data_IF_810686113665
#
_entry.id   IF_810686113665
#
_cell.length_a   1.000
_cell.length_b   1.000
_cell.length_c   1.000
_cell.angle_alpha   90.00
_cell.angle_beta   90.00
_cell.angle_gamma   90.00
#
_symmetry.space_group_name_H-M   'P 1'
#
loop_
_entity.id
_entity.type
_entity.pdbx_description
1 polymer ?
#
# COMPACT_ATOMS: atom_id res chain seq x y z
N UNK A 1 -75.54 -17.98 30.22
CA UNK A 1 -74.79 -18.60 30.03
C UNK A 1 -73.63 -18.54 29.39
N UNK A 2 -72.74 -18.57 30.21
CA UNK A 2 -72.13 -19.39 30.85
C UNK A 2 -70.96 -20.23 29.66
N UNK A 3 -70.11 -19.97 29.82
CA UNK A 3 -69.05 -20.69 30.23
C UNK A 3 -67.41 -20.09 29.78
N UNK A 4 -66.85 -19.93 30.58
CA UNK A 4 -65.23 -19.77 31.47
C UNK A 4 -64.23 -21.14 30.83
N UNK A 5 -63.61 -20.84 29.40
CA UNK A 5 -62.34 -21.58 29.10
C UNK A 5 -61.33 -21.28 29.52
N UNK A 6 -60.43 -20.67 30.13
CA UNK A 6 -58.54 -20.65 30.56
C UNK A 6 -57.99 -21.63 31.70
N UNK A 7 -58.05 -22.47 31.06
CA UNK A 7 -57.38 -23.88 31.24
C UNK A 7 -55.34 -22.97 32.05
N UNK A 8 -55.08 -23.41 33.28
CA UNK A 8 -53.94 -23.83 33.43
C UNK A 8 -52.94 -24.16 33.15
N UNK A 9 -52.14 -24.19 32.16
CA UNK A 9 -51.42 -24.83 31.05
C UNK A 9 -49.79 -23.92 31.06
N UNK A 10 -49.14 -23.08 31.95
CA UNK A 10 -47.59 -22.31 31.46
C UNK A 10 -46.96 -22.34 33.08
N UNK A 11 -47.02 -23.35 33.56
CA UNK A 11 -46.38 -23.28 35.25
C UNK A 11 -45.15 -24.90 35.02
N UNK A 12 -45.05 -25.33 34.40
CA UNK A 12 -44.30 -26.61 33.93
C UNK A 12 -42.84 -26.69 33.43
N UNK A 13 -42.82 -25.51 33.26
CA UNK A 13 -41.11 -25.61 32.54
C UNK A 13 -39.96 -24.85 33.48
N UNK A 14 -40.13 -24.46 34.79
CA UNK A 14 -39.31 -23.90 35.74
C UNK A 14 -39.21 -24.48 37.29
N UNK A 15 -39.43 -25.86 37.55
CA UNK A 15 -39.29 -26.24 38.29
C UNK A 15 -38.72 -27.75 38.15
N UNK A 16 -37.42 -27.66 37.42
CA UNK A 16 -35.93 -28.02 37.55
C UNK A 16 -35.13 -27.77 37.78
N UNK A 17 -34.90 -27.54 38.91
CA UNK A 17 -33.86 -27.15 40.49
C UNK A 17 -32.60 -28.36 39.92
N UNK A 18 -32.66 -29.11 38.83
CA UNK A 18 -30.78 -29.65 39.05
C UNK A 18 -29.97 -28.78 39.09
N UNK A 19 -29.31 -28.78 40.23
CA UNK A 19 -28.50 -28.30 40.60
C UNK A 19 -26.82 -28.38 39.74
N UNK A 20 -26.58 -27.68 38.83
CA UNK A 20 -25.36 -28.22 38.26
C UNK A 20 -24.40 -28.96 39.45
N UNK A 21 -23.93 -29.90 39.08
CA UNK A 21 -23.36 -30.67 39.48
C UNK A 21 -21.58 -29.90 39.63
N UNK A 22 -20.51 -30.23 40.74
CA UNK A 22 -19.81 -29.24 41.01
C UNK A 22 -18.27 -29.78 39.47
N UNK A 23 -18.69 -30.84 39.29
CA UNK A 23 -17.82 -31.93 37.74
C UNK A 23 -18.61 -30.56 36.25
N UNK A 24 -19.44 -30.34 36.45
CA UNK A 24 -20.08 -29.47 35.42
C UNK A 24 -19.78 -28.26 34.97
N UNK A 25 -19.70 -27.47 36.32
CA UNK A 25 -18.81 -26.16 36.94
C UNK A 25 -17.61 -26.45 36.56
N UNK A 26 -16.69 -27.42 36.95
CA UNK A 26 -15.63 -27.69 36.80
C UNK A 26 -15.13 -27.65 34.93
N UNK A 27 -15.77 -28.55 34.32
CA UNK A 27 -15.75 -28.79 33.14
C UNK A 27 -16.03 -27.73 32.20
N UNK A 28 -16.94 -26.53 32.30
CA UNK A 28 -17.60 -25.72 31.77
C UNK A 28 -16.20 -24.78 31.82
N UNK A 29 -16.09 -24.59 32.85
CA UNK A 29 -14.92 -23.44 33.47
C UNK A 29 -13.28 -23.95 32.69
N UNK A 30 -13.05 -25.10 32.54
CA UNK A 30 -12.02 -25.87 31.98
C UNK A 30 -12.03 -25.60 30.11
N UNK A 31 -13.04 -25.65 29.49
CA UNK A 31 -13.70 -25.18 28.53
C UNK A 31 -13.44 -23.89 28.13
N UNK A 32 -13.75 -22.67 29.01
CA UNK A 32 -13.93 -21.82 29.03
C UNK A 32 -12.37 -20.87 28.87
N UNK A 33 -11.57 -21.25 29.51
CA UNK A 33 -10.24 -21.28 29.30
C UNK A 33 -9.63 -21.82 28.40
N UNK A 34 -9.82 -22.88 28.23
CA UNK A 34 -9.41 -22.96 26.82
C UNK A 34 -9.29 -22.08 25.59
N UNK A 35 -11.26 -21.56 25.35
CA UNK A 35 -11.60 -20.66 24.39
C UNK A 35 -10.74 -19.33 24.27
N UNK A 36 -10.73 -18.90 25.73
CA UNK A 36 -10.35 -17.53 25.96
C UNK A 36 -9.05 -17.90 25.50
N UNK A 37 -7.93 -18.36 25.97
CA UNK A 37 -6.67 -18.23 25.46
C UNK A 37 -6.42 -18.76 24.23
N UNK A 38 -7.40 -19.05 23.47
CA UNK A 38 -6.99 -19.41 21.91
C UNK A 38 -7.84 -17.72 21.40
N UNK A 39 -8.61 -17.34 21.99
CA UNK A 39 -9.14 -16.17 21.26
C UNK A 39 -7.76 -14.59 21.51
N UNK A 40 -7.28 -14.82 22.62
CA UNK A 40 -6.46 -13.99 22.87
C UNK A 40 -5.08 -13.87 22.30
N UNK A 41 -4.66 -15.51 21.64
CA UNK A 41 -3.71 -15.97 20.64
C UNK A 41 -3.90 -15.48 19.70
N UNK A 42 -5.22 -15.58 18.88
CA UNK A 42 -5.49 -15.22 17.71
C UNK A 42 -5.40 -13.53 17.66
N UNK A 43 -5.89 -12.50 18.56
CA UNK A 43 -5.72 -11.57 18.58
C UNK A 43 -4.47 -10.68 18.52
N UNK A 44 -3.73 -11.40 19.44
CA UNK A 44 -2.32 -10.79 19.67
C UNK A 44 -1.40 -11.03 18.33
N UNK A 45 -1.60 -12.21 17.36
CA UNK A 45 -1.27 -12.42 16.30
C UNK A 45 -1.78 -10.84 15.24
N UNK A 46 -3.28 -11.48 15.49
CA UNK A 46 -3.76 -10.01 14.39
C UNK A 46 -3.35 -8.64 14.26
N UNK A 47 -3.04 -8.17 15.94
CA UNK A 47 -2.63 -7.08 16.04
C UNK A 47 -1.25 -7.34 15.54
N UNK A 48 -0.11 -7.65 15.69
CA UNK A 48 0.90 -7.71 15.12
C UNK A 48 0.91 -7.59 13.61
N UNK A 49 0.09 -8.16 12.89
CA UNK A 49 0.07 -8.50 11.13
C UNK A 49 -0.30 -7.19 10.78
N UNK A 50 -1.43 -6.86 11.46
CA UNK A 50 -1.97 -5.13 10.70
C UNK A 50 -0.67 -3.60 11.33
N UNK A 51 -0.12 -4.04 11.88
CA UNK A 51 1.29 -3.15 12.70
C UNK A 51 1.94 -3.30 11.91
N UNK A 52 2.24 -4.27 11.50
CA UNK A 52 3.06 -4.16 10.59
C UNK A 52 2.65 -4.18 8.84
N UNK A 53 1.86 -4.35 8.23
CA UNK A 53 1.22 -3.95 7.22
C UNK A 53 0.92 -2.26 7.14
N UNK A 54 0.80 -2.11 8.38
CA UNK A 54 0.57 -0.35 8.66
C UNK A 54 1.55 0.19 8.37
N UNK A 55 2.81 -0.14 9.32
CA UNK A 55 4.03 0.52 8.79
C UNK A 55 4.34 0.44 7.49
N UNK A 56 4.59 -0.73 6.96
CA UNK A 56 4.95 -0.50 5.69
C UNK A 56 4.36 0.26 4.83
N UNK A 57 2.51 0.11 4.53
CA UNK A 57 2.26 0.74 3.96
C UNK A 57 2.56 2.78 4.37
N UNK A 58 2.65 2.82 5.26
CA UNK A 58 3.12 4.39 5.40
C UNK A 58 4.62 4.25 4.67
N UNK A 59 5.41 3.58 4.72
CA UNK A 59 6.44 4.07 4.49
C UNK A 59 6.19 4.06 2.60
N UNK A 60 5.74 3.39 2.17
CA UNK A 60 5.83 2.92 0.79
C UNK A 60 4.91 4.64 0.57
N UNK A 61 3.76 5.07 1.18
CA UNK A 61 3.50 6.58 0.86
C UNK A 61 3.94 7.20 1.24
N UNK A 62 5.29 7.61 2.35
CA UNK A 62 6.28 8.58 2.24
C UNK A 62 7.24 7.98 0.80
N UNK A 63 7.52 7.26 0.74
CA UNK A 63 8.81 7.20 -0.47
C UNK A 63 8.10 7.54 -1.63
N UNK A 64 6.81 7.34 -2.36
CA UNK A 64 6.25 7.83 -3.04
C UNK A 64 5.73 9.09 -3.09
N UNK A 65 5.64 9.68 -1.96
CA UNK A 65 5.66 10.92 -1.95
C UNK A 65 7.13 11.98 -2.30
N UNK A 66 7.88 11.57 -1.51
CA UNK A 66 9.61 12.01 -1.46
C UNK A 66 9.67 11.68 -3.01
N UNK A 67 9.26 10.53 -3.75
CA UNK A 67 9.79 10.77 -4.91
C UNK A 67 9.18 11.63 -6.24
N UNK A 68 8.04 11.93 -5.67
CA UNK A 68 7.21 12.98 -6.67
C UNK A 68 7.61 14.66 -6.17
N UNK A 69 8.17 14.72 -4.86
CA UNK A 69 8.46 16.04 -4.89
C UNK A 69 9.90 15.85 -5.70
N UNK A 70 10.76 15.63 -5.48
CA UNK A 70 11.85 15.17 -6.29
C UNK A 70 11.09 15.53 -8.51
N UNK A 71 10.71 14.98 -8.59
CA UNK A 71 10.04 15.21 -9.80
C UNK A 71 9.04 16.49 -10.34
N UNK A 72 8.76 16.95 -9.45
CA UNK A 72 8.56 18.22 -9.12
C UNK A 72 9.37 19.46 -9.21
N UNK A 73 10.40 19.34 -8.62
CA UNK A 73 11.48 20.39 -8.65
C UNK A 73 11.88 20.43 -10.49
N UNK A 74 12.00 19.79 -10.92
CA UNK A 74 12.11 19.65 -11.93
C UNK A 74 11.42 20.49 -13.33
N UNK A 75 12.37 21.17 -13.78
CA UNK A 75 10.94 21.72 -15.24
C UNK A 75 10.47 21.02 -16.03
N UNK A 76 9.03 21.31 -16.91
CA UNK A 76 8.37 20.89 -17.47
C UNK A 76 9.09 20.28 -18.75
N UNK A 77 10.15 21.03 -19.32
CA UNK A 77 10.82 20.17 -20.59
C UNK A 77 11.87 19.77 -20.22
N UNK A 78 12.27 19.45 -18.69
CA UNK A 78 13.47 18.88 -18.49
C UNK A 78 13.26 17.10 -19.20
N UNK A 79 14.05 16.78 -19.64
CA UNK A 79 14.26 15.37 -20.37
C UNK A 79 15.67 14.88 -20.05
N UNK A 80 16.47 15.40 -19.23
CA UNK A 80 17.69 14.58 -19.35
C UNK A 80 18.20 14.50 -18.08
N UNK A 81 17.36 14.86 -16.88
CA UNK A 81 18.13 15.07 -15.80
C UNK A 81 17.83 13.23 -15.01
N UNK A 82 18.55 12.40 -14.67
CA UNK A 82 18.41 11.28 -14.22
C UNK A 82 17.88 11.46 -13.06
N UNK A 83 16.83 11.28 -12.98
CA UNK A 83 16.33 11.21 -11.81
C UNK A 83 16.14 9.80 -10.76
N UNK A 84 16.54 8.58 -11.75
CA UNK A 84 17.14 7.20 -10.94
C UNK A 84 17.89 7.13 -9.64
N UNK A 85 18.97 8.09 -9.34
CA UNK A 85 20.18 8.12 -8.78
C UNK A 85 19.44 9.38 -7.88
N UNK A 86 20.34 9.37 -6.58
CA UNK A 86 20.39 10.51 -5.35
C UNK A 86 21.49 10.60 -5.27
N UNK A 87 21.90 11.90 -4.87
CA UNK A 87 20.98 12.90 -5.32
C UNK A 87 20.48 12.90 -7.10
N UNK A 88 19.71 13.90 -7.46
CA UNK A 88 19.53 13.64 -8.90
C UNK A 88 21.02 14.41 -9.61
N UNK A 89 21.25 13.72 -10.59
CA UNK A 89 21.93 14.91 -11.64
C UNK A 89 21.54 15.54 -13.07
N UNK A 90 22.13 16.63 -13.50
CA UNK A 90 21.51 17.28 -14.06
C UNK A 90 21.17 16.29 -15.81
N UNK A 91 21.83 15.31 -15.73
CA UNK A 91 22.78 14.68 -16.95
C UNK A 91 22.44 13.11 -17.23
N UNK A 92 22.14 12.37 -18.06
CA UNK A 92 22.37 11.00 -18.25
C UNK A 92 21.06 10.00 -17.53
N UNK A 93 19.82 10.92 -18.13
CA UNK A 93 18.63 10.39 -17.80
C UNK A 93 17.45 10.93 -18.44
N UNK A 94 16.34 10.23 -18.15
CA UNK A 94 14.87 10.74 -18.91
C UNK A 94 14.48 12.37 -18.42
N UNK A 95 14.22 12.61 -17.04
CA UNK A 95 13.79 13.79 -16.79
C UNK A 95 12.24 13.56 -16.02
N UNK A 96 11.97 14.46 -16.73
CA UNK A 96 10.11 14.31 -17.12
C UNK A 96 9.94 14.01 -18.62
N UNK A 97 10.45 13.14 -19.73
CA UNK A 97 10.15 12.81 -20.66
C UNK A 97 9.13 11.88 -20.08
N UNK A 98 8.11 11.91 -21.37
CA UNK A 98 7.08 11.41 -21.48
C UNK A 98 7.64 9.69 -21.70
N UNK A 99 6.89 8.67 -20.69
CA UNK A 99 7.10 7.30 -20.64
C UNK A 99 7.18 6.95 -19.35
N UNK A 100 7.47 5.69 -19.02
CA UNK A 100 7.84 4.68 -18.01
C UNK A 100 6.33 3.97 -17.45
N UNK A 101 6.02 3.34 -16.54
CA UNK A 101 5.06 2.55 -16.31
C UNK A 101 4.83 2.89 -14.85
N UNK A 102 3.72 3.16 -13.92
CA UNK A 102 3.46 3.32 -12.74
C UNK A 102 3.44 1.77 -12.36
N UNK A 103 3.25 0.03 -12.95
CA UNK A 103 3.10 -0.91 -12.42
C UNK A 103 4.44 -1.16 -11.84
N UNK A 104 4.93 -1.61 -10.27
CA UNK A 104 5.95 -1.97 -9.72
C UNK A 104 6.31 -3.32 -10.56
N UNK A 105 5.02 -4.31 -11.33
CA UNK A 105 5.80 -5.60 -11.77
C UNK A 105 6.86 -5.07 -13.14
N UNK A 106 6.46 -3.87 -14.02
CA UNK A 106 7.20 -4.10 -15.06
C UNK A 106 8.21 -2.87 -15.13
N UNK A 107 9.27 -2.59 -14.23
CA UNK A 107 9.63 -1.20 -14.30
C UNK A 107 10.28 -1.12 -15.37
N UNK A 108 10.52 0.10 -15.79
CA UNK A 108 11.07 0.64 -17.49
C UNK A 108 12.42 1.60 -16.41
N UNK A 109 13.39 0.78 -17.52
CA UNK A 109 14.54 1.83 -17.15
C UNK A 109 14.51 3.30 -17.50
N UNK A 110 15.18 4.14 -16.44
CA UNK A 110 14.94 5.52 -16.27
C UNK A 110 13.84 6.00 -15.47
N UNK A 111 12.50 5.14 -15.56
CA UNK A 111 11.73 5.51 -14.63
C UNK A 111 11.21 4.57 -13.55
N UNK A 112 12.24 3.84 -12.45
CA UNK A 112 12.67 2.98 -11.47
C UNK A 112 13.78 3.28 -10.85
N UNK A 113 13.52 3.77 -9.41
CA UNK A 113 14.61 3.04 -8.48
C UNK A 113 14.51 2.50 -7.58
N UNK A 114 15.62 2.37 -6.84
CA UNK A 114 15.67 1.06 -5.29
C UNK A 114 16.24 1.53 -3.72
N UNK A 115 15.46 1.53 -3.03
CA UNK A 115 15.49 1.77 -2.02
C UNK A 115 15.96 0.42 -1.40
N UNK A 116 17.25 0.22 0.20
CA UNK A 116 17.37 -0.54 0.68
C UNK A 116 16.07 0.01 1.81
N UNK A 117 16.64 -1.60 3.40
CA UNK A 117 15.15 -1.40 4.40
C UNK A 117 14.87 -0.27 4.66
N UNK A 118 16.00 0.72 4.78
CA UNK A 118 16.33 1.53 5.47
C UNK A 118 16.23 2.50 5.19
N UNK A 119 15.37 2.94 3.74
CA UNK A 119 15.22 3.95 2.59
C UNK A 119 16.32 4.48 2.13
N UNK A 120 17.26 4.27 2.27
CA UNK A 120 18.72 4.66 1.78
C UNK A 120 18.47 4.31 -0.20
N UNK A 121 19.04 5.49 -1.10
CA UNK A 121 19.11 4.89 -2.21
C UNK A 121 20.31 4.00 -2.76
N UNK A 122 19.95 3.14 -3.49
CA UNK A 122 21.07 1.71 -3.99
C UNK A 122 21.65 2.36 -5.10
N UNK A 123 20.56 3.32 -5.78
CA UNK A 123 21.17 3.84 -7.14
C UNK A 123 22.05 5.13 -6.86
N UNK A 124 23.50 5.43 -7.19
CA UNK A 124 24.17 5.98 -7.25
C UNK A 124 24.93 6.90 -8.49
N UNK A 125 25.32 7.90 -8.79
CA UNK A 125 26.16 8.09 -10.20
C UNK A 125 26.99 6.99 -10.65
N UNK A 126 27.73 6.57 -9.39
CA UNK A 126 28.61 6.02 -10.15
C UNK A 126 27.76 4.06 -10.06
N UNK A 127 26.81 4.14 -9.74
CA UNK A 127 26.13 2.56 -9.81
C UNK A 127 24.97 2.49 -10.18
N UNK A 128 24.24 3.48 -11.11
CA UNK A 128 23.13 3.53 -12.09
C UNK A 128 22.33 2.83 -11.91
N UNK A 129 21.24 2.94 -11.80
CA UNK A 129 19.72 1.95 -11.87
C UNK A 129 19.96 1.20 -13.19
N UNK A 130 19.85 0.10 -13.32
CA UNK A 130 19.73 -0.90 -14.57
C UNK A 130 18.65 -1.73 -14.83
N UNK A 131 18.04 -2.42 -16.18
CA UNK A 131 16.89 -3.30 -15.03
C UNK A 131 16.94 -4.07 -14.88
N UNK A 132 18.14 -4.97 -13.96
CA UNK A 132 18.40 -5.78 -13.01
C UNK A 132 18.58 -4.87 -11.82
N UNK A 133 17.72 -5.07 -10.93
CA UNK A 133 17.60 -4.25 -9.74
C UNK A 133 18.85 -5.05 -8.59
N UNK A 134 19.39 -3.95 -7.48
CA UNK A 134 20.29 -4.25 -7.28
C UNK A 134 19.54 -5.26 -6.37
N UNK A 135 20.88 -6.46 -5.63
CA UNK A 135 20.03 -8.08 -4.96
C UNK A 135 20.13 -7.51 -3.26
N UNK A 136 20.51 -6.48 -3.10
CA UNK A 136 19.70 -5.57 -1.73
C UNK A 136 18.44 -5.12 -1.39
N UNK A 137 17.81 -4.85 -2.92
CA UNK A 137 16.90 -3.74 -2.76
C UNK A 137 15.57 -4.19 -1.84
N UNK A 138 14.66 -3.13 -0.88
CA UNK A 138 13.52 -3.82 -0.30
C UNK A 138 12.58 -3.23 -1.00
N UNK A 139 12.71 -1.67 -1.07
CA UNK A 139 11.47 -0.58 -1.77
C UNK A 139 11.64 -0.47 -3.23
N UNK A 140 10.77 -0.48 -3.94
CA UNK A 140 11.10 -0.20 -5.65
C UNK A 140 10.28 1.15 -6.31
N UNK A 141 10.48 2.05 -6.27
CA UNK A 141 9.60 3.10 -6.89
C UNK A 141 9.99 3.07 -8.19
N UNK A 142 8.64 3.37 -8.94
CA UNK A 142 8.39 3.33 -10.12
C UNK A 142 7.67 4.57 -10.52
N UNK A 143 7.85 5.16 -11.43
CA UNK A 143 6.94 6.46 -11.96
C UNK A 143 6.58 6.02 -13.63
N UNK A 144 5.48 6.82 -13.94
CA UNK A 144 4.93 7.09 -15.03
C UNK A 144 4.60 8.80 -15.72
N UNK A 145 5.49 8.86 -16.58
CA UNK A 145 5.12 10.29 -17.29
C UNK A 145 4.03 10.55 -18.14
N UNK A 146 3.11 11.22 -17.99
CA UNK A 146 1.71 11.19 -19.34
C UNK A 146 1.87 12.62 -19.89
N UNK A 147 1.50 12.98 -21.09
CA UNK A 147 1.45 13.68 -21.95
C UNK A 147 0.26 13.85 -22.73
N UNK A 148 -0.06 15.09 -23.31
CA UNK A 148 -1.60 14.95 -24.65
C UNK A 148 -1.13 13.92 -25.61
N UNK A 149 0.53 13.87 -25.75
CA UNK A 149 0.79 12.74 -26.73
C UNK A 149 0.80 11.41 -26.30
N UNK A 150 0.46 11.15 -25.26
CA UNK A 150 0.66 9.83 -24.35
C UNK A 150 -0.70 9.05 -24.75
N UNK A 151 -2.08 10.16 -24.39
CA UNK A 151 -3.16 9.66 -24.10
C UNK A 151 -3.79 8.81 -24.39
N UNK A 152 -4.54 7.95 -23.68
CA UNK A 152 -4.95 6.29 -24.45
C UNK A 152 -3.36 5.58 -23.69
N UNK A 153 -2.48 5.48 -23.82
CA UNK A 153 -1.56 4.37 -23.22
C UNK A 153 -1.88 3.70 -22.09
N UNK A 154 -1.47 1.89 -21.65
CA UNK A 154 -1.79 1.81 -20.17
C UNK A 154 -1.51 2.93 -19.36
N UNK A 155 -1.82 3.37 -18.16
CA UNK A 155 -1.81 3.69 -17.36
C UNK A 155 -2.06 5.40 -17.36
N UNK A 156 -2.39 6.18 -18.81
CA UNK A 156 -2.85 7.26 -18.88
C UNK A 156 -3.69 7.54 -19.16
N UNK A 157 -4.54 9.37 -18.82
CA UNK A 157 -5.68 9.70 -18.67
C UNK A 157 -5.79 9.89 -20.57
N UNK A 158 -7.15 9.60 -20.67
CA UNK A 158 -7.69 9.57 -21.93
C UNK A 158 -7.30 11.15 -22.89
N UNK A 159 -7.34 11.71 -21.72
CA UNK A 159 -6.99 13.43 -22.59
C UNK A 159 -6.37 13.87 -21.42
N UNK A 160 -5.38 14.64 -21.68
CA UNK A 160 -4.54 15.40 -21.39
C UNK A 160 -4.77 17.25 -22.44
N UNK A 161 -4.60 18.14 -21.51
CA UNK A 161 -4.14 19.61 -22.15
C UNK A 161 -2.63 19.69 -22.48
N UNK A 162 -2.44 19.91 -23.50
CA UNK A 162 -1.07 20.32 -24.46
C UNK A 162 0.17 20.70 -23.69
N UNK A 163 -0.39 21.55 -22.49
CA UNK A 163 0.96 21.99 -21.50
C UNK A 163 0.79 21.59 -20.17
N UNK A 164 -0.20 20.08 -19.85
CA UNK A 164 0.16 19.26 -18.51
C UNK A 164 0.91 17.75 -18.85
N UNK A 165 1.31 17.88 -17.91
CA UNK A 165 1.67 16.41 -17.69
C UNK A 165 1.40 15.82 -16.61
N UNK A 166 0.87 14.35 -16.85
CA UNK A 166 0.36 13.60 -15.43
C UNK A 166 1.79 13.07 -14.95
N UNK A 167 2.03 12.99 -13.55
CA UNK A 167 3.19 12.25 -13.33
C UNK A 167 2.65 10.96 -11.81
N UNK A 168 2.89 9.83 -12.43
CA UNK A 168 2.06 9.26 -11.33
C UNK A 168 3.54 8.04 -10.88
N UNK A 169 3.67 8.48 -9.61
CA UNK A 169 4.26 7.39 -9.09
C UNK A 169 3.74 6.31 -7.78
N UNK A 170 4.59 4.98 -7.97
CA UNK A 170 4.20 4.17 -7.35
C UNK A 170 5.82 3.58 -6.59
N UNK A 171 5.39 3.12 -5.37
CA UNK A 171 6.13 2.85 -4.25
C UNK A 171 5.55 1.43 -3.89
N UNK A 172 6.59 0.40 -3.63
CA UNK A 172 6.12 -1.13 -3.10
C UNK A 172 7.36 -1.16 -2.12
N UNK A 173 6.73 -2.65 -1.82
CA UNK A 173 8.03 -3.57 -1.15
C UNK A 173 8.23 -5.01 -2.16
N UNK A 174 9.22 -5.40 -1.31
CA UNK A 174 9.97 -6.85 -1.99
C UNK A 174 9.09 -8.03 -1.70
N UNK A 175 8.87 -7.96 -0.80
CA UNK A 175 8.19 -9.08 0.07
C UNK A 175 6.98 -8.83 1.07
N UNK A 176 5.77 -9.62 0.58
CA UNK A 176 4.65 -9.43 1.64
C UNK A 176 4.93 -10.01 3.31
N UNK A 177 4.24 -9.46 4.41
CA UNK A 177 4.24 -9.59 5.27
C UNK A 177 3.22 -10.61 5.62
N UNK A 178 3.43 -11.82 6.47
CA UNK A 178 2.24 -12.63 6.51
C UNK A 178 1.70 -13.11 5.28
N UNK A 179 2.34 -13.04 4.15
CA UNK A 179 1.43 -13.70 3.00
C UNK A 179 0.37 -13.30 2.36
N UNK A 180 0.19 -12.21 2.53
CA UNK A 180 -0.76 -11.54 1.64
C UNK A 180 -0.52 -10.16 0.98
N UNK A 181 -1.13 -9.34 0.49
CA UNK A 181 -0.67 -8.49 -0.51
C UNK A 181 0.12 -7.75 0.12
N UNK A 182 1.45 -7.28 -1.08
CA UNK A 182 2.69 -6.68 -0.78
C UNK A 182 2.16 -4.94 -0.67
N UNK A 183 2.77 -4.20 0.67
CA UNK A 183 2.38 -3.02 0.50
C UNK A 183 2.70 -2.21 -0.69
N UNK A 184 1.43 -1.63 -1.00
CA UNK A 184 1.57 -0.42 -2.12
C UNK A 184 1.03 0.97 -2.30
N UNK A 185 1.84 1.91 -2.56
CA UNK A 185 0.55 3.38 -2.39
C UNK A 185 1.13 4.06 -3.75
N UNK A 186 0.38 4.66 -4.40
CA UNK A 186 0.48 5.56 -5.40
C UNK A 186 0.23 6.66 -5.25
N UNK A 187 0.84 7.71 -5.71
CA UNK A 187 0.70 9.46 -5.60
C UNK A 187 0.73 9.46 -7.25
N UNK A 188 -0.21 10.76 -7.48
CA UNK A 188 -0.54 11.14 -8.54
C UNK A 188 -0.63 12.75 -8.73
N UNK A 189 0.25 13.16 -9.67
CA UNK A 189 0.48 14.59 -9.76
C UNK A 189 -0.09 15.16 -11.19
N UNK A 190 -0.26 16.55 -10.87
CA UNK A 190 -0.11 17.24 -12.65
C UNK A 190 0.74 18.32 -12.37
N UNK A 191 1.92 18.81 -13.57
CA UNK A 191 2.75 20.11 -13.35
C UNK A 191 2.45 20.43 -15.11
N UNK A 192 2.16 21.83 -15.13
CA UNK A 192 1.44 22.53 -15.92
C UNK A 192 2.97 23.68 -16.08
N UNK A 193 3.27 23.54 -17.82
CA UNK A 193 3.80 24.30 -18.97
C UNK A 193 3.12 25.36 -18.33
N UNK A 194 3.77 26.89 -17.70
CA UNK A 194 3.37 28.06 -17.45
C UNK A 194 4.63 28.96 -18.26
N UNK A 195 3.79 29.22 -19.62
CA UNK A 195 4.59 29.95 -20.46
C UNK A 195 4.81 31.28 -20.25
N UNK A 196 6.07 32.53 -20.11
CA UNK A 196 5.86 33.32 -19.47
C UNK A 196 4.48 34.54 -19.28
N UNK A 197 4.21 34.57 -17.90
CA UNK A 197 2.98 35.24 -17.55
C UNK A 197 1.91 34.98 -16.34
N UNK A 198 2.33 32.89 -16.08
CA UNK A 198 1.30 32.70 -14.93
C UNK A 198 1.79 33.49 -13.54
#
# INVERSE_FOLDING_TARGET
>A
MSTSWFGPRIRHWLDGDAGVTLIETAVACGLMVVVLTGLAGMTTLATRMTENEGHLTTRTAEYAVDKMEQLQELTYGDAQSNTTVFPSVTSGGTGLATGGNADPASPVVGYADYLDTDGNPLCTVANPCTATPPATWYYRRVWQVCSSLTTGTSGCPASLPANMKQIKVTATVKTSVGGALKAKSSVVSFKTNCPAGC
#
